data_IF_924601320156
#
_entry.id   IF_924601320156
#
_cell.length_a   1.000
_cell.length_b   1.000
_cell.length_c   1.000
_cell.angle_alpha   90.00
_cell.angle_beta   90.00
_cell.angle_gamma   90.00
#
_symmetry.space_group_name_H-M   'P 1'
#
loop_
_entity.id
_entity.type
_entity.pdbx_description
1 polymer ?
#
# COMPACT_ATOMS: atom_id res chain seq x y z
N UNK A 1 1.80 1.84 -1.83
CA UNK A 1 2.06 0.81 -1.92
C UNK A 1 2.87 0.67 -1.04
N UNK A 2 1.84 -0.45 0.36
CA UNK A 2 2.38 -0.39 1.78
C UNK A 2 2.87 -1.79 1.86
N UNK A 3 4.24 -1.69 2.23
CA UNK A 3 5.16 -3.06 2.89
C UNK A 3 6.08 -3.02 3.39
N UNK A 4 6.65 -3.29 4.71
CA UNK A 4 7.92 -3.14 5.46
C UNK A 4 8.97 -3.85 5.25
N UNK A 5 9.04 -4.07 4.16
CA UNK A 5 9.88 -4.55 3.02
C UNK A 5 10.26 -3.66 2.14
N UNK A 6 11.40 -2.99 1.89
CA UNK A 6 11.97 -2.30 1.01
C UNK A 6 12.13 -2.93 -0.80
N UNK A 7 12.45 -4.25 -0.43
CA UNK A 7 13.06 -4.86 -1.51
C UNK A 7 11.35 -5.60 -2.28
N UNK A 8 10.90 -5.70 -1.43
CA UNK A 8 9.20 -6.33 -2.15
C UNK A 8 8.69 -4.77 -2.72
N UNK A 9 8.56 -4.02 -2.32
CA UNK A 9 7.87 -2.77 -2.81
C UNK A 9 9.24 -2.13 -3.88
N UNK A 10 10.20 -2.54 -4.02
CA UNK A 10 11.00 -2.37 -5.36
C UNK A 10 10.61 -3.33 -6.48
N UNK A 11 10.42 -4.26 -6.17
CA UNK A 11 9.82 -5.40 -7.01
C UNK A 11 8.62 -5.25 -7.70
N UNK A 12 7.52 -5.13 -6.94
CA UNK A 12 6.06 -4.35 -7.36
C UNK A 12 6.16 -2.92 -8.14
N UNK A 13 7.14 -2.08 -7.65
CA UNK A 13 7.05 -1.07 -8.39
C UNK A 13 7.57 -0.82 -10.15
N UNK A 14 8.86 -2.00 -10.53
CA UNK A 14 9.14 -2.29 -11.44
C UNK A 14 8.02 -2.84 -12.46
N UNK A 15 6.72 -3.80 -11.36
CA UNK A 15 6.02 -4.41 -12.54
C UNK A 15 4.89 -2.88 -12.64
N UNK A 16 4.62 -2.51 -11.54
CA UNK A 16 3.53 -1.41 -11.88
C UNK A 16 3.95 -0.42 -12.88
N UNK A 17 5.32 0.25 -13.04
CA UNK A 17 6.28 0.97 -13.63
C UNK A 17 6.10 0.32 -14.90
N UNK A 18 5.48 -0.83 -15.72
CA UNK A 18 5.36 -1.56 -17.10
C UNK A 18 4.44 -1.08 -17.35
N UNK A 19 3.04 -0.97 -16.74
CA UNK A 19 2.12 -0.57 -16.70
C UNK A 19 1.66 0.77 -17.50
N UNK A 20 1.24 0.78 -18.64
CA UNK A 20 0.92 2.24 -19.01
C UNK A 20 -0.19 3.07 -18.43
N UNK A 21 -1.10 2.31 -17.53
CA UNK A 21 -1.81 3.12 -16.58
C UNK A 21 -2.46 3.23 -15.64
N UNK A 22 -1.42 2.51 -15.34
CA UNK A 22 -0.63 2.95 -13.38
C UNK A 22 0.78 3.69 -13.37
N UNK A 23 0.39 4.32 -11.91
CA UNK A 23 2.19 4.79 -11.33
C UNK A 23 1.77 4.53 -9.59
N UNK A 24 2.94 4.83 -9.24
CA UNK A 24 3.44 4.45 -7.83
C UNK A 24 3.28 6.12 -7.13
N UNK A 25 2.29 6.20 -6.41
CA UNK A 25 2.00 8.00 -6.24
C UNK A 25 2.53 8.18 -4.44
N UNK A 26 2.80 6.88 -4.26
CA UNK A 26 3.45 6.76 -2.84
C UNK A 26 3.80 5.74 -2.37
N UNK A 27 4.53 5.99 -1.11
CA UNK A 27 5.02 4.05 -0.32
C UNK A 27 5.33 4.88 1.01
N UNK A 28 5.11 3.49 1.55
CA UNK A 28 4.33 3.58 3.19
C UNK A 28 5.15 1.81 4.16
N UNK A 29 5.81 2.48 5.16
CA UNK A 29 6.34 1.10 5.70
C UNK A 29 5.69 0.31 6.96
N UNK A 30 4.57 0.85 7.29
CA UNK A 30 4.09 1.31 7.96
C UNK A 30 2.11 1.22 7.70
N UNK A 31 1.38 0.51 8.70
CA UNK A 31 -0.15 1.03 8.59
C UNK A 31 -0.58 2.41 8.51
N UNK A 32 0.12 2.91 9.54
CA UNK A 32 -0.06 4.39 10.06
C UNK A 32 0.30 5.46 8.88
N UNK A 33 1.43 4.77 8.26
CA UNK A 33 2.30 5.79 7.49
C UNK A 33 0.97 5.60 6.23
N UNK A 34 0.34 4.49 5.86
CA UNK A 34 -0.44 4.32 4.68
C UNK A 34 -1.94 4.86 5.08
N UNK A 35 -2.39 5.42 6.27
CA UNK A 35 -3.54 5.73 6.12
C UNK A 35 -3.21 7.65 6.11
N UNK A 36 -2.30 8.20 6.58
CA UNK A 36 -1.89 9.53 6.23
C UNK A 36 -1.75 10.07 4.58
N UNK A 37 -1.09 8.58 4.29
CA UNK A 37 -0.35 8.77 2.47
C UNK A 37 -1.65 8.96 1.78
N UNK A 38 -2.61 8.18 2.34
CA UNK A 38 -4.15 7.68 1.51
C UNK A 38 -5.11 9.27 1.59
N UNK A 39 -4.71 9.64 2.93
CA UNK A 39 -5.49 11.21 2.94
C UNK A 39 -5.02 12.23 2.06
N UNK A 40 -3.66 12.07 2.05
CA UNK A 40 -2.84 13.31 1.19
C UNK A 40 -3.08 12.68 -0.38
N UNK A 41 -2.53 12.43 -1.17
CA UNK A 41 -2.48 11.46 -2.14
C UNK A 41 -3.43 11.01 -2.81
N UNK A 42 -4.78 10.38 -1.97
CA UNK A 42 -6.11 10.26 -2.07
C UNK A 42 -5.54 9.02 -3.72
N UNK A 43 -4.66 7.88 -3.31
CA UNK A 43 -4.84 7.00 -4.73
C UNK A 43 -5.87 6.25 -4.85
N UNK A 44 -6.34 5.94 -6.23
CA UNK A 44 -7.20 4.95 -7.14
C UNK A 44 -7.29 3.37 -6.16
N UNK A 45 -6.03 3.24 -5.57
CA UNK A 45 -5.78 1.62 -5.20
C UNK A 45 -4.93 2.17 -4.26
N UNK A 46 -5.17 0.78 -3.33
CA UNK A 46 -3.69 0.47 -2.48
C UNK A 46 -3.31 -1.09 -2.59
N UNK A 47 -2.46 -0.98 -3.06
CA UNK A 47 -1.63 -2.63 -2.63
C UNK A 47 -1.01 -2.35 -1.37
N UNK A 48 -1.68 -3.53 -0.29
CA UNK A 48 -1.00 -3.62 1.69
C UNK A 48 -0.88 -4.17 1.65
N UNK A 49 0.52 -4.65 2.23
CA UNK A 49 0.63 -6.00 3.07
C UNK A 49 0.24 -6.13 4.43
N UNK A 50 0.05 -7.22 4.87
CA UNK A 50 -0.45 -7.58 6.34
C UNK A 50 0.07 -7.37 7.69
N UNK A 51 1.41 -7.90 7.39
CA UNK A 51 2.05 -8.51 8.34
C UNK A 51 3.12 -7.07 8.49
N UNK A 52 2.80 -5.98 8.78
CA UNK A 52 4.21 -4.57 9.39
C UNK A 52 4.21 -4.18 10.34
N UNK A 53 4.77 -3.71 11.26
CA UNK A 53 5.05 -3.01 12.72
C UNK A 53 4.25 -2.05 12.63
N UNK A 54 4.12 -2.19 14.36
CA UNK A 54 3.53 -0.87 14.70
C UNK A 54 1.65 -0.93 14.29
N UNK A 55 1.37 -0.66 13.26
CA UNK A 55 0.18 -0.94 12.61
C UNK A 55 -0.08 -1.90 11.62
N UNK A 56 -0.50 -2.72 11.41
CA UNK A 56 -0.74 -4.06 10.61
C UNK A 56 -1.79 -3.64 9.44
N UNK A 57 -1.57 -4.64 8.45
CA UNK A 57 -2.32 -3.90 7.19
C UNK A 57 -3.78 -4.25 7.68
N UNK A 58 -4.04 -5.08 8.21
CA UNK A 58 -5.63 -5.24 8.78
C UNK A 58 -6.77 -3.99 9.31
N UNK A 59 -5.57 -3.46 10.58
CA UNK A 59 -5.96 -2.32 11.01
C UNK A 59 -6.10 -1.24 10.06
N UNK A 60 -5.07 -0.69 9.06
CA UNK A 60 -4.88 0.15 8.33
C UNK A 60 -6.52 -0.21 7.18
N UNK A 61 -6.20 -0.92 6.57
CA UNK A 61 -7.29 -1.47 5.76
C UNK A 61 -8.83 -1.23 6.30
N UNK A 62 -9.28 -1.45 7.96
CA UNK A 62 -10.56 -1.07 8.47
C UNK A 62 -10.83 0.47 7.80
N UNK A 63 -9.69 1.58 8.05
CA UNK A 63 -9.64 2.75 8.18
C UNK A 63 -9.51 3.59 6.76
N UNK A 64 -9.50 2.67 5.61
CA UNK A 64 -8.83 3.15 4.08
C UNK A 64 -10.17 2.13 3.41
N UNK A 65 -10.85 1.39 3.58
CA UNK A 65 -11.70 0.60 2.68
C UNK A 65 -12.90 2.02 2.60
N UNK A 66 -13.63 2.36 1.76
CA UNK A 66 -14.48 3.04 1.96
C UNK A 66 -14.04 4.31 1.17
N UNK A 67 -12.84 4.97 1.57
CA UNK A 67 -12.18 5.98 0.68
C UNK A 67 -11.45 5.76 -0.66
N UNK A 68 -10.60 4.53 -0.49
CA UNK A 68 -9.49 3.84 -1.32
C UNK A 68 -10.01 2.23 -1.92
N UNK A 69 -9.83 1.59 -2.66
CA UNK A 69 -10.09 0.54 -2.85
C UNK A 69 -8.67 -0.41 -2.28
N UNK A 70 -8.60 -1.05 -1.57
CA UNK A 70 -7.85 -1.86 -1.03
C UNK A 70 -7.47 -3.44 -1.65
N UNK A 71 -5.96 -3.74 -1.83
CA UNK A 71 -5.98 -4.65 -2.52
C UNK A 71 -4.61 -5.52 -1.46
N UNK A 72 -5.35 -6.39 -0.97
CA UNK A 72 -4.20 -7.32 0.00
C UNK A 72 -3.01 -8.46 -0.85
N UNK A 73 -1.69 -7.68 -0.37
CA UNK A 73 -0.87 -8.78 -0.26
C UNK A 73 -0.38 -9.78 0.72
N UNK A 74 -0.13 -11.11 0.62
CA UNK A 74 0.28 -11.72 1.84
C UNK A 74 1.09 -13.28 1.04
N UNK A 75 2.39 -13.09 1.55
CA UNK A 75 2.86 -14.39 1.17
C UNK A 75 2.33 -15.18 1.88
N UNK A 76 2.30 -16.22 1.76
CA UNK A 76 1.77 -17.60 3.55
C UNK A 76 2.85 -18.11 4.00
#
# INVERSE_FOLDING_TARGET
MVDDQAMVRAGFRLIVQSQSDMQVVGEAADGQEAVDLVRRERPEVVLMDIRMPKVDGIAATREIVGVTRVVILTTF
#
